data_IF_471980277177
#
_entry.id   IF_471980277177
#
_cell.length_a   1.000
_cell.length_b   1.000
_cell.length_c   1.000
_cell.angle_alpha   90.00
_cell.angle_beta   90.00
_cell.angle_gamma   90.00
#
_symmetry.space_group_name_H-M   'P 1'
#
loop_
_entity.id
_entity.type
_entity.pdbx_description
1 polymer ?
#
# COMPACT_ATOMS: atom_id res chain seq x y z
N UNK A 1 2.61 -57.71 -20.29
CA UNK A 1 2.49 -57.33 -18.73
C UNK A 1 2.54 -56.01 -19.08
N UNK A 2 1.74 -55.20 -20.04
CA UNK A 2 1.86 -53.54 -19.86
C UNK A 2 0.68 -52.99 -18.80
N UNK A 3 0.96 -52.36 -17.62
CA UNK A 3 0.28 -51.55 -16.75
C UNK A 3 -0.17 -50.70 -17.33
N UNK A 4 -1.51 -49.99 -17.65
CA UNK A 4 -2.03 -49.03 -17.49
C UNK A 4 -1.92 -47.78 -16.96
N UNK A 5 -1.29 -47.42 -16.10
CA UNK A 5 -1.52 -46.26 -15.18
C UNK A 5 -2.75 -44.64 -15.69
N UNK A 6 -3.98 -45.15 -14.82
CA UNK A 6 -4.97 -43.96 -15.21
C UNK A 6 -4.26 -42.90 -14.71
N UNK A 7 -3.93 -42.34 -15.47
CA UNK A 7 -3.62 -40.58 -15.34
C UNK A 7 -4.98 -39.75 -15.15
N UNK A 8 -5.53 -39.42 -13.67
CA UNK A 8 -6.56 -39.03 -13.04
C UNK A 8 -6.25 -37.56 -13.41
N UNK A 9 -6.93 -36.60 -14.67
CA UNK A 9 -6.62 -35.07 -14.59
C UNK A 9 -7.53 -34.40 -13.73
N UNK A 10 -7.05 -34.06 -12.50
CA UNK A 10 -7.61 -32.88 -11.47
C UNK A 10 -7.69 -31.74 -12.70
N UNK A 11 -8.68 -31.50 -13.13
CA UNK A 11 -8.99 -30.46 -13.74
C UNK A 11 -9.08 -29.35 -12.31
N UNK A 12 -8.35 -28.87 -11.78
CA UNK A 12 -8.12 -27.88 -11.12
C UNK A 12 -8.98 -26.73 -11.89
N UNK A 13 -10.19 -26.16 -12.05
CA UNK A 13 -11.19 -25.13 -11.96
C UNK A 13 -11.06 -24.07 -11.18
N UNK A 14 -9.97 -23.08 -11.54
CA UNK A 14 -9.83 -21.59 -11.42
C UNK A 14 -10.85 -21.13 -10.91
N UNK A 15 -11.36 -21.31 -9.76
CA UNK A 15 -12.58 -20.78 -8.73
C UNK A 15 -12.56 -18.98 -9.05
N UNK A 16 -12.61 -18.83 -9.73
CA UNK A 16 -12.65 -16.82 -9.65
C UNK A 16 -13.61 -16.54 -8.86
N UNK A 17 -12.44 -16.87 -7.66
CA UNK A 17 -13.28 -15.92 -6.64
C UNK A 17 -13.75 -14.57 -6.53
N UNK A 18 -15.11 -14.16 -6.46
CA UNK A 18 -15.87 -13.06 -6.66
C UNK A 18 -15.09 -11.99 -5.41
N UNK A 19 -14.45 -11.11 -6.07
CA UNK A 19 -13.70 -10.10 -5.12
C UNK A 19 -14.98 -9.03 -4.91
N UNK A 20 -15.28 -9.38 -3.42
CA UNK A 20 -16.44 -8.36 -3.22
C UNK A 20 -16.11 -6.98 -1.97
N UNK A 21 -15.78 -6.22 -3.53
CA UNK A 21 -15.52 -4.58 -2.36
C UNK A 21 -16.29 -4.35 -1.57
N UNK A 22 -15.78 -3.65 -0.16
CA UNK A 22 -17.43 -2.62 -0.06
C UNK A 22 -16.49 -1.32 0.10
N UNK A 23 -17.04 -0.64 -0.48
CA UNK A 23 -17.28 1.24 -1.11
C UNK A 23 -17.90 1.77 0.17
N UNK A 24 -16.73 2.69 0.71
CA UNK A 24 -17.46 3.93 2.10
C UNK A 24 -16.85 4.75 0.93
N UNK A 25 -17.91 6.39 1.25
CA UNK A 25 -17.01 7.69 1.10
C UNK A 25 -18.03 8.29 2.07
N UNK A 26 -17.60 9.70 2.70
CA UNK A 26 -18.62 10.68 2.79
C UNK A 26 -19.46 11.17 2.42
N UNK A 27 -20.51 11.57 2.78
CA UNK A 27 -21.45 12.42 1.82
C UNK A 27 -21.27 13.82 2.51
N UNK A 28 -21.05 14.46 1.87
CA UNK A 28 -20.45 15.80 1.23
C UNK A 28 -21.60 17.13 2.22
N UNK A 29 -20.74 17.73 3.18
CA UNK A 29 -21.76 18.42 4.20
C UNK A 29 -22.58 17.89 5.21
N UNK A 30 -22.15 16.61 5.57
CA UNK A 30 -23.07 15.69 6.29
C UNK A 30 -22.24 14.90 7.32
N UNK A 31 -22.91 14.37 8.33
CA UNK A 31 -21.53 13.22 9.04
C UNK A 31 -22.62 12.03 8.66
N UNK A 32 -22.95 11.75 7.73
CA UNK A 32 -23.27 10.33 6.87
C UNK A 32 -22.59 9.48 6.17
N UNK A 33 -22.44 8.38 6.47
CA UNK A 33 -21.42 7.82 5.43
C UNK A 33 -21.96 7.02 4.12
N UNK A 34 -21.55 7.10 2.92
CA UNK A 34 -22.45 6.46 1.66
C UNK A 34 -21.64 5.31 1.71
N UNK A 35 -22.36 4.15 1.68
CA UNK A 35 -21.78 2.75 1.92
C UNK A 35 -22.43 2.15 0.44
N UNK A 36 -21.61 0.94 -0.37
CA UNK A 36 -21.81 0.19 -1.16
C UNK A 36 -21.43 -1.41 -0.97
N UNK A 37 -22.04 -2.41 -1.20
CA UNK A 37 -20.99 -3.49 -0.63
C UNK A 37 -21.43 -4.54 -1.65
N UNK A 38 -22.13 -4.55 -2.74
CA UNK A 38 -21.97 -5.37 -4.19
C UNK A 38 -22.55 -4.62 -5.34
N UNK A 39 -21.34 -4.20 -6.20
CA UNK A 39 -21.96 -3.51 -7.15
C UNK A 39 -22.52 -4.04 -8.27
N UNK A 40 -23.25 -5.34 -8.36
CA UNK A 40 -24.33 -5.62 -9.19
C UNK A 40 -25.78 -6.42 -8.38
N UNK A 41 -25.77 -6.33 -7.03
CA UNK A 41 -27.07 -6.56 -6.48
C UNK A 41 -27.57 -4.98 -6.04
N UNK A 42 -28.64 -5.99 -6.31
CA UNK A 42 -30.03 -4.56 -5.64
C UNK A 42 -29.66 -4.42 -4.22
N UNK A 43 -29.59 -2.51 -4.35
CA UNK A 43 -28.90 -2.38 -2.75
C UNK A 43 -29.66 -3.50 -1.89
N UNK A 44 -28.70 -3.99 -0.76
CA UNK A 44 -29.61 -5.02 -0.12
C UNK A 44 -30.04 -4.30 1.07
N UNK A 45 -31.62 -4.42 1.48
CA UNK A 45 -32.16 -3.76 2.31
C UNK A 45 -31.68 -3.77 3.41
N UNK A 46 -31.32 -4.69 4.16
CA UNK A 46 -30.93 -4.91 5.21
C UNK A 46 -29.50 -5.84 4.99
N UNK A 47 -28.12 -5.33 5.98
CA UNK A 47 -27.02 -6.22 5.95
C UNK A 47 -26.78 -7.51 7.03
N UNK A 48 -28.13 -7.75 7.33
CA UNK A 48 -28.23 -8.81 8.35
C UNK A 48 -28.89 -10.48 7.33
N UNK A 49 -29.13 -9.64 6.12
CA UNK A 49 -29.60 -10.60 5.05
C UNK A 49 -28.66 -10.94 4.22
N UNK A 50 -27.40 -10.90 4.47
CA UNK A 50 -25.80 -11.32 4.15
C UNK A 50 -26.09 -12.36 4.65
N UNK A 51 -25.59 -13.86 4.08
CA UNK A 51 -25.10 -14.97 4.86
C UNK A 51 -23.80 -14.90 5.32
N UNK A 52 -23.29 -15.61 6.40
CA UNK A 52 -22.19 -15.81 7.23
C UNK A 52 -20.75 -15.98 6.42
N UNK A 53 -21.19 -16.66 5.08
CA UNK A 53 -20.35 -17.45 4.39
C UNK A 53 -19.53 -16.11 3.42
N UNK A 54 -20.12 -14.86 3.24
CA UNK A 54 -19.69 -13.40 2.48
C UNK A 54 -18.39 -12.95 3.18
N UNK A 55 -17.86 -12.76 2.01
CA UNK A 55 -16.55 -12.36 2.21
C UNK A 55 -16.03 -10.76 1.69
N UNK A 56 -15.86 -9.75 2.38
CA UNK A 56 -15.28 -8.45 1.79
C UNK A 56 -13.86 -8.85 1.72
N UNK A 57 -13.43 -8.49 0.22
CA UNK A 57 -11.90 -8.52 0.42
C UNK A 57 -11.07 -7.56 -0.03
N UNK A 58 -11.72 -6.36 0.27
CA UNK A 58 -11.15 -4.85 0.61
C UNK A 58 -12.28 -4.00 0.60
N UNK A 59 -11.85 -2.75 1.37
CA UNK A 59 -12.41 -1.48 1.61
C UNK A 59 -12.00 -0.14 0.69
N UNK A 60 -12.50 0.02 0.00
CA UNK A 60 -11.77 1.71 -1.12
C UNK A 60 -13.02 2.57 -0.72
N UNK A 61 -12.00 3.75 -0.71
CA UNK A 61 -12.69 5.31 -0.57
C UNK A 61 -12.51 5.40 -2.10
N UNK A 62 -13.68 5.51 -3.19
CA UNK A 62 -13.55 5.57 -4.52
C UNK A 62 -15.17 5.45 -4.63
N UNK A 63 -16.06 6.51 -5.90
CA UNK A 63 -17.20 6.41 -6.45
C UNK A 63 -17.14 5.56 -7.90
N UNK A 64 -16.74 3.91 -7.18
CA UNK A 64 -16.94 2.99 -8.45
C UNK A 64 -17.88 2.37 -8.67
N UNK A 65 -19.04 2.54 -7.36
CA UNK A 65 -20.29 2.13 -7.49
C UNK A 65 -21.51 3.03 -7.79
N UNK A 66 -22.80 2.58 -8.36
CA UNK A 66 -23.80 2.63 -8.50
C UNK A 66 -25.47 2.97 -7.32
N UNK A 67 -24.83 1.86 -6.28
CA UNK A 67 -25.81 1.87 -5.55
C UNK A 67 -25.37 2.12 -4.35
N UNK A 68 -25.72 3.40 -3.98
CA UNK A 68 -25.39 3.99 -2.64
C UNK A 68 -26.36 3.22 -1.52
N UNK A 69 -26.06 3.28 -0.31
CA UNK A 69 -26.86 3.04 0.72
C UNK A 69 -26.29 4.51 2.16
N UNK A 70 -27.00 4.28 2.38
CA UNK A 70 -26.76 5.92 3.57
C UNK A 70 -26.78 5.48 4.78
N UNK A 71 -25.59 5.60 5.63
CA UNK A 71 -25.81 5.27 7.43
C UNK A 71 -25.46 6.33 8.15
N UNK A 72 -26.04 6.55 8.93
CA UNK A 72 -25.75 7.43 10.02
C UNK A 72 -24.62 7.35 10.71
N UNK A 73 -23.55 8.31 11.79
CA UNK A 73 -22.78 7.83 12.28
C UNK A 73 -23.02 6.63 13.47
N UNK A 74 -24.18 6.64 13.79
CA UNK A 74 -24.69 5.86 14.84
C UNK A 74 -25.09 4.59 14.09
N UNK A 75 -25.61 4.30 12.73
CA UNK A 75 -26.08 3.31 11.99
C UNK A 75 -24.56 2.73 11.41
N UNK A 76 -23.61 3.52 11.32
CA UNK A 76 -21.78 3.48 10.79
C UNK A 76 -21.35 2.52 11.97
N UNK A 77 -21.51 2.94 12.89
CA UNK A 77 -20.96 2.14 14.50
C UNK A 77 -21.56 0.82 15.04
N UNK A 78 -22.94 1.00 15.27
CA UNK A 78 -23.90 -0.17 15.82
C UNK A 78 -24.37 -1.44 14.42
N UNK A 79 -24.21 -0.84 13.01
CA UNK A 79 -24.13 -1.95 12.05
C UNK A 79 -23.33 -2.50 11.28
N UNK A 80 -22.66 -1.25 10.41
CA UNK A 80 -21.76 -1.25 9.61
C UNK A 80 -20.62 -1.66 9.80
N UNK A 81 -19.80 -1.10 11.25
CA UNK A 81 -18.69 -1.83 11.37
C UNK A 81 -18.72 -3.00 12.18
N UNK A 82 -19.31 -3.87 12.90
CA UNK A 82 -19.87 -5.30 12.91
C UNK A 82 -19.69 -6.07 12.18
N UNK A 83 -20.67 -5.45 11.29
CA UNK A 83 -20.62 -6.21 10.01
C UNK A 83 -19.16 -6.27 8.84
N UNK A 84 -18.91 -5.32 9.00
CA UNK A 84 -16.92 -5.32 8.53
C UNK A 84 -16.44 -5.93 9.19
N UNK A 85 -16.06 -5.82 10.30
CA UNK A 85 -15.47 -6.61 11.09
C UNK A 85 -15.59 -8.12 10.93
N UNK A 86 -16.63 -8.89 10.82
CA UNK A 86 -17.25 -10.27 10.90
C UNK A 86 -16.90 -10.66 9.23
N UNK A 87 -17.26 -9.67 8.25
CA UNK A 87 -17.04 -10.57 7.12
C UNK A 87 -15.62 -10.14 6.19
N UNK A 88 -14.88 -9.64 7.08
CA UNK A 88 -13.69 -9.42 6.34
C UNK A 88 -13.11 -10.72 6.17
N UNK A 89 -12.31 -10.73 4.67
CA UNK A 89 -11.43 -11.97 4.59
C UNK A 89 -10.17 -11.95 5.06
N UNK A 90 -9.54 -12.72 5.10
CA UNK A 90 -8.14 -12.97 5.20
C UNK A 90 -7.36 -12.16 3.88
N UNK A 91 -6.48 -11.49 4.80
CA UNK A 91 -5.64 -10.95 3.58
C UNK A 91 -6.45 -9.40 2.71
N UNK A 92 -7.14 -9.11 3.30
CA UNK A 92 -8.00 -8.34 2.68
C UNK A 92 -7.23 -6.75 2.18
N UNK A 93 -7.73 -5.93 1.86
CA UNK A 93 -6.78 -4.58 1.13
C UNK A 93 -7.66 -3.38 2.00
N UNK A 94 -7.18 -2.83 2.49
CA UNK A 94 -7.48 -1.27 2.65
C UNK A 94 -6.84 0.06 1.64
N UNK A 95 -7.53 0.85 1.15
CA UNK A 95 -7.70 1.64 0.27
C UNK A 95 -8.64 2.69 0.82
N UNK A 96 -8.00 3.86 1.47
CA UNK A 96 -8.71 5.74 1.68
C UNK A 96 -7.41 6.35 0.93
N UNK A 97 -8.18 6.54 -0.20
CA UNK A 97 -7.55 7.89 -0.95
C UNK A 97 -8.46 9.22 -0.84
N UNK A 98 -7.93 10.61 -0.57
CA UNK A 98 -8.41 11.21 -0.72
C UNK A 98 -8.00 12.73 0.29
N UNK A 99 -7.83 14.33 -0.49
CA UNK A 99 -7.19 14.98 0.24
C UNK A 99 -8.21 15.20 1.96
N UNK A 100 -7.11 15.87 2.52
CA UNK A 100 -6.90 15.54 4.01
C UNK A 100 -8.06 16.16 3.96
N UNK A 101 -9.04 16.42 4.43
CA UNK A 101 -10.57 17.64 4.60
C UNK A 101 -11.26 16.27 5.84
N UNK A 102 -11.96 17.56 6.21
CA UNK A 102 -12.80 16.90 7.26
C UNK A 102 -14.03 15.86 7.42
N UNK A 103 -14.63 16.25 6.31
CA UNK A 103 -15.80 15.37 5.51
C UNK A 103 -14.90 13.51 5.72
N UNK A 104 -13.32 13.81 4.99
CA UNK A 104 -12.68 12.36 4.99
C UNK A 104 -11.90 12.17 6.57
N UNK A 105 -11.96 12.67 7.27
CA UNK A 105 -11.80 12.28 8.13
C UNK A 105 -13.01 12.12 9.65
N UNK A 106 -14.02 12.13 9.21
CA UNK A 106 -15.50 12.19 10.34
C UNK A 106 -15.28 10.68 9.52
N UNK A 107 -14.95 10.01 8.38
CA UNK A 107 -15.31 8.90 7.65
C UNK A 107 -14.19 7.66 8.74
N UNK A 108 -13.24 8.37 8.21
CA UNK A 108 -11.65 7.24 7.97
C UNK A 108 -11.30 7.09 9.47
N UNK A 109 -11.66 8.31 10.29
CA UNK A 109 -10.96 7.82 11.73
C UNK A 109 -11.41 6.96 12.42
N UNK A 110 -13.25 7.00 12.57
CA UNK A 110 -13.56 5.86 13.21
C UNK A 110 -13.78 4.95 12.58
N UNK A 111 -13.32 4.25 11.56
CA UNK A 111 -13.14 3.59 11.13
C UNK A 111 -12.11 2.87 10.72
N UNK A 112 -10.62 3.57 11.24
CA UNK A 112 -9.69 3.01 11.31
C UNK A 112 -9.58 2.73 12.43
N UNK A 113 -9.78 3.08 13.65
CA UNK A 113 -10.13 2.80 15.15
C UNK A 113 -10.76 1.06 15.63
N UNK A 114 -11.94 1.44 14.43
CA UNK A 114 -11.88 -0.16 14.97
C UNK A 114 -11.71 -1.10 14.23
N UNK A 115 -11.27 -0.39 12.71
CA UNK A 115 -10.43 -2.07 11.82
C UNK A 115 -8.98 -2.08 12.39
N UNK A 116 -8.58 -1.75 13.78
CA UNK A 116 -6.93 -1.40 14.22
C UNK A 116 -6.70 -3.18 14.30
N UNK A 117 -7.24 -3.71 14.69
CA UNK A 117 -6.81 -5.58 15.13
C UNK A 117 -6.97 -6.18 14.31
N UNK A 118 -7.98 -6.01 12.94
CA UNK A 118 -7.79 -6.91 11.89
C UNK A 118 -6.50 -6.72 10.79
N UNK A 119 -6.33 -7.66 10.35
CA UNK A 119 -5.47 -7.93 9.04
C UNK A 119 -5.73 -7.56 7.68
N UNK A 120 -5.04 -6.30 7.20
CA UNK A 120 -4.76 -6.46 6.33
C UNK A 120 -3.12 -6.56 5.06
N UNK A 121 -3.42 -7.01 4.08
CA UNK A 121 -2.32 -7.59 3.37
C UNK A 121 -1.78 -6.30 2.55
N UNK A 122 -2.63 -5.43 1.80
CA UNK A 122 -2.48 -3.98 1.09
C UNK A 122 -3.03 -3.12 1.84
N UNK A 123 -2.15 -1.91 1.89
CA UNK A 123 -2.55 -0.72 2.93
C UNK A 123 -2.64 0.38 1.77
N UNK A 124 -3.26 1.43 1.51
CA UNK A 124 -3.32 2.47 0.83
C UNK A 124 -3.67 3.58 1.60
N UNK A 125 -3.25 4.50 2.25
CA UNK A 125 -3.36 5.43 3.21
C UNK A 125 -3.06 6.69 3.06
N UNK A 126 -3.75 8.51 2.92
CA UNK A 126 -3.94 9.27 3.23
C UNK A 126 -3.25 9.63 4.77
N UNK A 127 -2.59 10.77 5.10
CA UNK A 127 -2.41 11.34 6.52
C UNK A 127 -3.70 11.70 7.05
N UNK A 128 -4.52 11.39 7.57
CA UNK A 128 -5.99 11.88 8.35
C UNK A 128 -5.64 12.42 9.43
N UNK A 129 -4.68 12.48 10.38
CA UNK A 129 -4.35 12.36 12.03
C UNK A 129 -3.40 11.44 12.08
N UNK A 130 -3.27 11.59 13.60
CA UNK A 130 -2.72 10.63 14.37
C UNK A 130 -3.06 9.24 14.30
N UNK A 131 -4.55 9.16 14.05
CA UNK A 131 -4.82 7.30 14.14
C UNK A 131 -4.54 6.82 13.01
N UNK A 132 -4.09 7.69 11.56
CA UNK A 132 -4.02 7.11 10.47
C UNK A 132 -2.41 6.21 10.61
N UNK A 133 -1.47 6.84 12.13
CA UNK A 133 -0.24 6.60 11.85
C UNK A 133 -0.37 5.69 12.92
N UNK A 134 -1.17 5.65 13.89
CA UNK A 134 -1.43 4.29 14.95
C UNK A 134 -1.94 3.07 13.99
N UNK A 135 -2.89 2.80 13.17
CA UNK A 135 -3.16 2.19 12.48
C UNK A 135 -2.35 1.54 11.61
N UNK A 136 -1.52 2.26 10.63
CA UNK A 136 -0.33 1.78 9.84
C UNK A 136 1.08 1.09 10.49
N UNK A 137 1.48 1.73 12.14
CA UNK A 137 2.05 1.41 13.03
C UNK A 137 1.44 -0.23 13.40
N UNK A 138 0.21 -0.30 14.20
CA UNK A 138 -0.02 -1.35 14.51
C UNK A 138 -0.25 -2.75 13.28
N UNK A 139 -0.98 -2.32 12.03
CA UNK A 139 -0.34 -3.44 10.81
C UNK A 139 0.58 -3.70 10.47
N UNK A 140 1.63 -2.69 10.69
CA UNK A 140 3.17 -3.42 10.11
C UNK A 140 3.17 -4.59 11.56
N UNK A 141 3.31 -3.92 12.74
CA UNK A 141 3.65 -4.80 13.87
C UNK A 141 3.05 -6.26 14.42
N UNK A 142 1.68 -6.39 13.51
CA UNK A 142 0.76 -7.53 13.13
C UNK A 142 1.11 -8.22 12.23
N UNK A 143 2.34 -7.79 11.43
CA UNK A 143 2.87 -8.73 10.14
C UNK A 143 2.83 -8.90 9.42
N UNK A 144 1.54 -8.46 8.54
CA UNK A 144 1.05 -9.14 7.35
C UNK A 144 0.72 -8.13 6.14
N UNK A 145 1.59 -6.55 6.57
CA UNK A 145 1.42 -5.86 5.14
C UNK A 145 2.44 -6.38 4.12
N UNK A 146 1.72 -6.69 2.89
CA UNK A 146 3.02 -6.83 1.89
C UNK A 146 2.98 -5.83 0.87
N UNK A 147 1.87 -5.16 0.69
CA UNK A 147 2.08 -3.83 -0.10
C UNK A 147 2.02 -2.80 0.78
N UNK A 148 2.47 -1.40 0.92
CA UNK A 148 2.23 -0.31 1.77
C UNK A 148 2.26 0.79 0.97
N UNK A 149 1.62 1.95 0.68
CA UNK A 149 1.23 3.00 0.17
C UNK A 149 0.83 4.17 0.93
N UNK A 150 1.85 4.97 1.09
CA UNK A 150 1.32 5.93 1.98
C UNK A 150 0.95 7.29 0.62
N UNK A 151 0.57 7.85 0.89
CA UNK A 151 -0.51 9.35 0.11
C UNK A 151 -0.49 10.52 1.01
N UNK A 152 -0.02 11.76 0.00
CA UNK A 152 -0.41 12.95 1.20
C UNK A 152 0.57 12.77 2.29
N UNK A 153 0.97 14.24 2.82
CA UNK A 153 1.77 14.89 3.55
C UNK A 153 1.74 14.29 5.29
N UNK A 154 2.65 12.73 4.97
CA UNK A 154 2.65 12.32 6.39
C UNK A 154 3.69 13.18 7.51
N UNK A 155 3.52 13.39 8.51
CA UNK A 155 4.81 13.65 9.68
C UNK A 155 5.86 13.30 9.49
N UNK A 156 6.88 13.79 10.08
CA UNK A 156 8.03 13.56 10.55
C UNK A 156 8.36 11.70 11.27
N UNK A 157 7.51 11.97 11.80
CA UNK A 157 7.00 10.39 12.24
C UNK A 157 7.11 9.17 11.77
N UNK A 158 6.69 9.42 10.13
CA UNK A 158 6.34 8.68 8.81
C UNK A 158 7.93 7.44 8.50
N UNK A 159 9.21 8.11 8.64
CA UNK A 159 10.32 7.91 8.49
C UNK A 159 10.47 6.81 9.52
N UNK A 160 10.06 6.71 10.53
CA UNK A 160 10.57 5.89 11.28
C UNK A 160 10.04 4.50 11.56
N UNK A 161 8.48 4.73 11.04
CA UNK A 161 7.37 3.63 10.36
C UNK A 161 7.78 2.96 9.28
N UNK A 162 8.34 3.68 8.25
CA UNK A 162 9.02 3.33 7.09
C UNK A 162 10.27 2.39 7.40
N UNK A 163 10.87 2.16 8.70
CA UNK A 163 12.16 1.96 8.53
C UNK A 163 11.55 0.61 9.77
N UNK A 164 10.47 0.71 10.05
CA UNK A 164 9.85 -0.31 11.48
C UNK A 164 9.59 -1.32 10.00
N UNK A 165 8.46 -1.08 8.90
CA UNK A 165 8.03 -1.48 7.68
C UNK A 165 8.83 -2.22 7.19
N UNK A 166 9.56 -1.64 7.00
CA UNK A 166 11.36 -2.41 6.04
C UNK A 166 11.81 -3.50 6.52
N UNK A 167 11.84 -3.03 7.97
CA UNK A 167 12.64 -4.44 8.95
C UNK A 167 11.60 -5.40 9.61
N UNK A 168 10.44 -5.44 9.71
CA UNK A 168 9.59 -6.35 10.35
C UNK A 168 8.94 -6.94 9.11
N UNK A 169 8.90 -6.62 7.80
CA UNK A 169 8.18 -7.23 6.57
C UNK A 169 9.17 -7.92 5.62
N UNK A 170 8.53 -9.50 5.38
CA UNK A 170 9.70 -9.65 4.14
C UNK A 170 9.09 -9.49 2.85
N UNK A 171 9.46 -9.40 2.27
CA UNK A 171 9.78 -8.68 1.05
C UNK A 171 8.43 -7.60 1.06
N UNK A 172 9.15 -6.27 1.53
CA UNK A 172 8.44 -5.07 1.33
C UNK A 172 8.00 -4.59 0.15
N UNK A 173 6.98 -4.03 -0.35
CA UNK A 173 6.63 -3.02 -1.29
C UNK A 173 5.94 -1.96 -0.87
N UNK A 174 6.78 -0.91 -0.78
CA UNK A 174 6.33 0.41 -0.47
C UNK A 174 6.57 1.44 -1.67
N UNK A 175 5.49 2.38 -1.51
CA UNK A 175 5.11 3.93 -2.15
C UNK A 175 5.21 4.53 -1.25
N UNK A 176 5.68 5.75 -2.01
CA UNK A 176 6.04 6.69 -0.86
C UNK A 176 5.06 7.77 -1.97
N UNK A 177 3.98 8.37 -2.25
CA UNK A 177 3.53 9.14 -3.35
C UNK A 177 4.23 10.61 -3.17
N UNK A 178 4.51 11.62 -4.60
CA UNK A 178 5.39 12.88 -4.87
C UNK A 178 4.72 13.61 -3.75
N UNK A 179 3.38 13.62 -2.92
CA UNK A 179 2.83 14.84 -2.43
C UNK A 179 4.15 13.91 -0.33
N UNK A 180 4.26 13.10 -0.44
CA UNK A 180 5.07 13.02 0.71
C UNK A 180 6.47 13.47 0.58
N UNK A 181 6.62 14.31 1.68
CA UNK A 181 7.71 15.12 2.02
C UNK A 181 8.67 14.16 2.64
N UNK A 182 8.43 12.90 3.21
CA UNK A 182 9.23 12.05 4.09
C UNK A 182 10.60 12.69 4.16
N UNK A 183 11.34 13.03 5.12
CA UNK A 183 13.34 12.92 5.12
C UNK A 183 13.61 11.34 5.00
N UNK A 184 14.73 11.38 3.56
CA UNK A 184 15.35 10.36 3.89
C UNK A 184 16.28 10.28 4.21
N UNK A 185 16.53 10.31 5.32
CA UNK A 185 17.85 10.34 5.93
C UNK A 185 18.26 9.45 6.35
N UNK A 186 19.78 9.18 6.49
CA UNK A 186 21.34 8.42 6.09
C UNK A 186 20.65 7.09 6.71
N UNK A 187 20.06 7.09 7.48
CA UNK A 187 19.64 5.21 8.24
C UNK A 187 18.60 4.80 7.49
N UNK A 188 17.39 5.20 6.85
CA UNK A 188 16.56 5.12 5.92
C UNK A 188 17.35 4.42 4.83
N UNK A 189 18.19 5.66 3.93
CA UNK A 189 18.37 5.18 3.29
C UNK A 189 19.40 3.73 2.69
N UNK A 190 20.26 3.77 3.90
CA UNK A 190 21.22 2.79 4.09
C UNK A 190 20.20 1.25 4.59
N UNK A 191 19.24 1.65 5.05
CA UNK A 191 18.42 0.38 5.44
C UNK A 191 18.06 -0.61 3.81
N UNK A 192 17.54 0.90 2.90
CA UNK A 192 16.89 0.55 1.75
C UNK A 192 18.24 -0.37 0.85
N UNK A 193 19.14 0.47 1.17
CA UNK A 193 20.08 0.14 0.01
C UNK A 193 20.39 -1.18 0.45
N UNK A 194 20.75 -1.36 1.52
CA UNK A 194 21.46 -2.54 2.07
C UNK A 194 20.72 -3.86 1.38
N UNK A 195 19.49 -3.34 2.42
CA UNK A 195 18.20 -4.65 1.68
C UNK A 195 18.20 -5.01 0.08
N UNK A 196 18.51 -4.13 -0.59
CA UNK A 196 18.66 -4.35 -2.12
C UNK A 196 20.10 -5.30 -2.42
N UNK A 197 21.06 -5.21 -1.77
CA UNK A 197 22.12 -5.49 -1.98
C UNK A 197 22.08 -6.51 -1.71
N UNK A 198 21.36 -7.11 -0.21
CA UNK A 198 21.11 -8.32 0.23
C UNK A 198 19.73 -9.08 -0.74
N UNK A 199 19.54 -8.41 -1.33
CA UNK A 199 18.09 -9.30 -2.59
C UNK A 199 16.82 -9.13 -1.54
N UNK A 200 16.84 -8.65 -0.89
CA UNK A 200 15.36 -8.95 0.17
C UNK A 200 14.90 -7.55 0.01
N UNK A 201 15.03 -6.45 -1.41
CA UNK A 201 14.46 -5.62 -1.55
C UNK A 201 14.36 -5.65 -3.09
N UNK A 202 13.48 -6.38 -3.82
CA UNK A 202 13.10 -6.40 -4.66
C UNK A 202 12.43 -5.23 -5.81
N UNK A 203 11.00 -4.58 -4.91
CA UNK A 203 10.14 -3.91 -5.29
C UNK A 203 10.12 -2.93 -4.53
N UNK A 204 10.83 -1.45 -5.11
CA UNK A 204 10.48 -0.49 -4.23
C UNK A 204 9.74 0.20 -5.45
N UNK A 205 8.42 0.99 -5.34
CA UNK A 205 7.68 1.94 -6.24
C UNK A 205 7.89 3.47 -5.59
N UNK A 206 8.57 4.00 -6.57
CA UNK A 206 8.52 5.58 -6.61
C UNK A 206 8.08 6.12 -5.02
N UNK A 207 9.57 6.39 -4.28
CA UNK A 207 9.66 6.49 -2.86
C UNK A 207 9.68 7.98 -3.25
N UNK A 208 9.19 8.68 -2.84
CA UNK A 208 9.93 10.01 -3.20
C UNK A 208 9.71 10.63 -1.58
N UNK A 209 10.97 12.01 -1.21
CA UNK A 209 11.41 12.43 -0.07
C UNK A 209 12.32 13.32 0.01
N UNK A 210 12.45 13.82 0.79
CA UNK A 210 13.86 15.21 1.09
C UNK A 210 15.43 13.80 1.78
N UNK A 211 16.04 13.88 0.57
CA UNK A 211 17.32 13.58 1.18
C UNK A 211 17.73 14.10 1.47
N UNK A 212 19.01 13.65 2.28
CA UNK A 212 19.79 14.45 3.59
C UNK A 212 21.12 14.29 2.92
N UNK A 213 21.26 12.82 2.48
CA UNK A 213 22.62 12.86 2.43
C UNK A 213 22.74 13.51 0.98
N UNK A 214 24.27 13.97 0.85
CA UNK A 214 24.20 14.85 -0.43
C UNK A 214 24.93 14.06 -1.42
N UNK A 215 24.65 14.44 -2.68
CA UNK A 215 24.69 13.64 -3.92
C UNK A 215 26.20 12.88 -4.21
N UNK A 216 26.97 14.25 -3.85
CA UNK A 216 28.73 13.46 -3.53
C UNK A 216 28.52 12.40 -2.55
N UNK A 217 28.13 12.00 -1.99
CA UNK A 217 27.95 11.11 -1.41
C UNK A 217 28.08 9.84 -1.84
N UNK A 218 27.00 9.62 -2.27
CA UNK A 218 26.34 8.53 -3.69
C UNK A 218 27.15 8.17 -4.45
N UNK A 219 28.51 9.06 -4.97
CA UNK A 219 29.55 8.78 -5.92
C UNK A 219 30.34 7.58 -5.02
N UNK A 220 30.35 7.38 -3.96
CA UNK A 220 31.75 6.71 -3.22
C UNK A 220 30.77 5.68 -2.83
N UNK A 221 29.29 5.50 -2.73
CA UNK A 221 28.70 3.82 -2.73
C UNK A 221 29.35 3.21 -3.36
N UNK A 222 29.75 1.93 -2.73
CA UNK A 222 29.30 0.63 -3.38
C UNK A 222 30.15 0.91 -5.31
N UNK A 223 31.06 1.52 -5.33
CA UNK A 223 31.04 2.04 -6.96
C UNK A 223 31.19 0.63 -7.70
N UNK A 224 31.45 -0.68 -6.93
CA UNK A 224 31.56 -1.98 -7.50
C UNK A 224 30.28 -2.80 -8.37
N UNK A 225 29.41 -1.60 -7.72
CA UNK A 225 27.70 -2.35 -8.06
C UNK A 225 27.25 -1.08 -8.84
N UNK A 226 27.81 0.55 -9.17
CA UNK A 226 27.33 1.26 -9.67
C UNK A 226 27.09 0.95 -11.12
N UNK A 227 26.08 1.20 -11.73
CA UNK A 227 25.92 1.42 -13.41
C UNK A 227 25.54 2.88 -14.03
N UNK A 228 26.41 3.38 -15.01
CA UNK A 228 26.41 4.49 -15.50
C UNK A 228 25.45 4.59 -16.70
N UNK A 229 24.89 5.57 -16.81
CA UNK A 229 23.75 5.44 -18.32
C UNK A 229 23.02 4.66 -18.82
N UNK A 230 22.49 4.10 -17.70
CA UNK A 230 21.44 2.80 -17.64
C UNK A 230 20.28 3.55 -17.46
N UNK A 231 20.15 4.61 -16.53
CA UNK A 231 19.14 5.09 -16.25
C UNK A 231 19.48 6.89 -17.04
N UNK A 232 18.35 7.65 -17.48
CA UNK A 232 18.66 9.30 -17.81
C UNK A 232 18.04 9.79 -17.04
N UNK A 233 18.14 10.92 -16.53
CA UNK A 233 18.03 12.09 -15.67
C UNK A 233 16.59 12.29 -16.36
N UNK A 234 15.32 12.55 -15.42
CA UNK A 234 14.19 12.70 -15.98
C UNK A 234 13.94 14.51 -15.81
N UNK A 235 14.95 14.99 -15.07
CA UNK A 235 14.89 16.45 -15.34
C UNK A 235 15.93 16.57 -15.85
N UNK A 236 16.59 17.28 -17.06
CA UNK A 236 18.23 17.62 -17.29
C UNK A 236 18.71 18.43 -16.08
N UNK A 237 19.82 18.29 -16.48
CA UNK A 237 21.20 18.39 -15.36
C UNK A 237 21.14 18.13 -14.31
N UNK A 238 20.03 17.07 -13.46
CA UNK A 238 19.91 16.91 -12.66
C UNK A 238 20.68 15.61 -12.34
N UNK A 239 21.38 14.93 -11.17
CA UNK A 239 22.20 13.96 -11.06
C UNK A 239 21.26 13.08 -11.09
N UNK A 240 21.75 11.41 -11.54
CA UNK A 240 20.73 10.13 -11.32
C UNK A 240 21.79 8.97 -10.86
N UNK A 241 21.80 8.64 -9.84
CA UNK A 241 22.41 7.33 -9.40
C UNK A 241 21.96 5.64 -9.60
N UNK A 242 22.45 4.71 -10.17
CA UNK A 242 21.86 3.58 -9.97
C UNK A 242 22.89 2.53 -9.94
N UNK A 243 22.51 1.72 -8.95
CA UNK A 243 23.62 0.09 -8.50
C UNK A 243 22.46 -0.72 -9.16
N UNK A 244 23.35 -2.24 -9.28
CA UNK A 244 22.52 -3.58 -9.95
C UNK A 244 23.73 -4.10 -8.72
N UNK A 245 22.32 -5.14 -8.47
CA UNK A 245 22.83 -6.28 -7.35
C UNK A 245 23.16 -7.44 -7.70
N UNK A 246 24.30 -8.32 -7.52
CA UNK A 246 24.97 -9.37 -7.88
C UNK A 246 24.38 -10.51 -7.72
N UNK A 247 22.87 -10.44 -7.21
CA UNK A 247 21.89 -11.74 -7.44
C UNK A 247 21.54 -11.80 -9.07
N UNK A 248 20.63 -10.41 -8.81
CA UNK A 248 20.34 -9.84 -10.05
C UNK A 248 20.85 -8.76 -11.02
N UNK A 249 21.67 -8.86 -11.86
CA UNK A 249 22.26 -7.67 -13.06
C UNK A 249 20.78 -7.00 -13.81
N UNK A 250 19.76 -7.39 -13.73
CA UNK A 250 18.69 -6.67 -14.47
C UNK A 250 17.83 -5.84 -13.53
N UNK A 251 18.06 -6.03 -12.39
CA UNK A 251 17.34 -4.91 -11.46
C UNK A 251 18.36 -4.08 -10.70
N UNK A 252 17.87 -3.23 -11.01
CA UNK A 252 18.68 -1.91 -10.27
C UNK A 252 17.73 -0.49 -9.24
N UNK A 253 18.66 -0.45 -8.30
CA UNK A 253 18.32 0.37 -7.20
C UNK A 253 18.61 1.79 -7.93
N UNK A 254 17.79 2.55 -8.11
CA UNK A 254 18.05 3.87 -8.48
C UNK A 254 17.78 4.80 -7.29
N UNK A 255 18.57 6.41 -7.75
CA UNK A 255 18.02 7.29 -6.96
C UNK A 255 18.00 8.71 -7.46
N UNK A 256 17.03 9.11 -8.08
CA UNK A 256 17.12 10.57 -8.89
C UNK A 256 16.68 11.37 -8.46
N UNK A 257 17.83 12.79 -8.42
CA UNK A 257 17.41 14.10 -8.05
C UNK A 257 16.47 14.82 -8.96
N UNK A 258 15.38 15.50 -8.18
CA UNK A 258 14.37 16.42 -8.64
C UNK A 258 14.85 17.98 -8.18
N UNK A 259 13.94 18.93 -8.89
CA UNK A 259 14.04 20.11 -8.20
C UNK A 259 14.47 20.38 -6.77
N UNK A 260 13.37 19.86 -5.99
CA UNK A 260 13.09 19.85 -4.33
C UNK A 260 13.01 18.79 -3.74
N UNK A 261 13.36 17.61 -3.93
CA UNK A 261 13.32 16.26 -3.48
C UNK A 261 14.04 15.34 -4.57
N UNK A 262 13.99 13.74 -4.18
CA UNK A 262 14.45 12.77 -4.78
C UNK A 262 13.13 11.93 -4.61
N UNK A 263 13.24 10.77 -5.83
CA UNK A 263 12.74 9.57 -5.84
C UNK A 263 13.79 8.79 -6.18
N UNK A 264 13.35 7.76 -4.94
CA UNK A 264 14.18 6.16 -5.10
C UNK A 264 12.94 5.10 -5.34
N UNK A 265 13.79 4.24 -6.26
CA UNK A 265 12.82 3.05 -6.75
C UNK A 265 13.52 2.19 -6.81
N UNK A 266 13.24 0.87 -7.14
CA UNK A 266 13.60 -0.10 -7.86
C UNK A 266 13.28 -0.57 -9.69
N UNK A 267 13.95 -0.80 -10.49
CA UNK A 267 13.49 -1.31 -11.96
C UNK A 267 14.31 -2.32 -12.55
N UNK A 268 13.18 -2.90 -13.21
CA UNK A 268 13.75 -3.99 -14.01
C UNK A 268 14.47 -3.75 -14.95
N UNK A 269 15.77 -3.59 -15.67
CA UNK A 269 15.83 -3.46 -17.13
C UNK A 269 15.38 -4.71 -18.19
N UNK A 270 14.72 -4.45 -19.03
CA UNK A 270 14.60 -5.91 -20.25
C UNK A 270 15.46 -5.70 -21.03
N UNK A 271 16.56 -6.42 -21.42
CA UNK A 271 17.66 -6.34 -22.34
C UNK A 271 17.18 -5.29 -23.90
N UNK A 272 17.27 -4.03 -24.30
CA UNK A 272 17.01 -4.13 -25.64
C UNK A 272 17.61 -4.51 -26.64
#
# INVERSE_FOLDING_TARGET
>A
MFTYCLLIFFLASTVVVAQNPAYILPEHGSDNWKVCLLDNLDPVSNLSDIGADFKIHGIYFTESCVNWQRFTLEEAGTILIPFLQTHLAPNSSLQILGDNNDDLKNVANPLLRALADLHFSKITLGYYGPFSEQFVYTQVKTGQVSDLTLTGSWPNGAADLVKTYLTETLNPRLTLTEDNQIPIDKDLFMLMFQMFVDDKLTYLRDIFGKLEIKSKDLVTLRPDLQSHGVIKPRIPGYPVFAWKTAANPKLYFVVQFLENQVEVYTIFRRRG
#
